data_IF_689045789697
#
_entry.id   IF_689045789697
#
_cell.length_a   1.000
_cell.length_b   1.000
_cell.length_c   1.000
_cell.angle_alpha   90.00
_cell.angle_beta   90.00
_cell.angle_gamma   90.00
#
_symmetry.space_group_name_H-M   'P 1'
#
loop_
_entity.id
_entity.type
_entity.pdbx_description
1 polymer ?
#
# COMPACT_ATOMS: atom_id res chain seq x y z
N UNK A 1 32.52 -42.31 -8.83
CA UNK A 1 31.86 -41.65 -10.58
C UNK A 1 30.89 -40.85 -10.13
N UNK A 2 31.10 -39.32 -9.54
CA UNK A 2 30.30 -38.47 -9.53
C UNK A 2 29.04 -38.20 -10.71
N UNK A 3 28.43 -38.76 -10.54
CA UNK A 3 27.33 -37.66 -12.13
C UNK A 3 27.30 -36.14 -11.40
N UNK A 4 27.06 -35.48 -12.71
CA UNK A 4 27.16 -34.02 -12.31
C UNK A 4 25.67 -33.95 -11.85
N UNK A 5 25.18 -33.16 -10.46
CA UNK A 5 24.58 -32.83 -10.06
C UNK A 5 23.90 -31.17 -11.27
N UNK A 6 22.99 -31.41 -11.76
CA UNK A 6 22.37 -30.83 -12.91
C UNK A 6 21.13 -30.28 -11.81
N UNK A 7 21.50 -28.90 -11.74
CA UNK A 7 20.53 -27.43 -10.76
C UNK A 7 19.67 -27.22 -12.09
N UNK A 8 18.24 -26.91 -11.32
CA UNK A 8 16.84 -26.50 -12.09
C UNK A 8 15.67 -27.78 -12.10
N UNK A 9 15.08 -27.96 -13.38
CA UNK A 9 13.90 -28.90 -13.73
C UNK A 9 14.91 -30.39 -14.04
N UNK A 10 14.31 -31.65 -12.92
CA UNK A 10 15.34 -32.81 -13.39
C UNK A 10 14.21 -33.71 -13.81
N UNK A 11 14.79 -34.57 -15.16
CA UNK A 11 13.47 -36.00 -14.84
C UNK A 11 13.11 -36.35 -13.46
N UNK A 12 13.66 -36.65 -12.84
CA UNK A 12 13.50 -37.38 -11.51
C UNK A 12 12.03 -37.05 -10.70
N UNK A 13 11.39 -38.17 -11.05
CA UNK A 13 10.00 -37.76 -10.40
C UNK A 13 9.44 -37.84 -8.95
N UNK A 14 10.47 -38.12 -8.40
CA UNK A 14 11.10 -37.75 -6.92
C UNK A 14 11.59 -36.70 -6.28
N UNK A 15 12.02 -35.88 -7.36
CA UNK A 15 12.92 -34.55 -6.94
C UNK A 15 12.65 -33.58 -8.27
N UNK A 16 11.33 -33.10 -9.13
CA UNK A 16 11.32 -32.59 -10.40
C UNK A 16 11.91 -31.37 -9.78
N UNK A 17 12.40 -30.56 -9.12
CA UNK A 17 13.30 -29.55 -9.05
C UNK A 17 14.49 -29.55 -7.94
N UNK A 18 15.85 -29.29 -7.81
CA UNK A 18 16.82 -29.47 -7.12
C UNK A 18 17.08 -28.16 -6.82
N UNK A 19 16.88 -26.97 -5.55
CA UNK A 19 17.80 -25.73 -5.47
C UNK A 19 19.53 -26.28 -5.37
N UNK A 20 19.81 -24.63 -6.02
CA UNK A 20 20.80 -25.00 -5.79
C UNK A 20 21.65 -24.53 -4.31
N UNK A 21 23.11 -25.20 -3.60
CA UNK A 21 23.95 -24.43 -3.03
C UNK A 21 23.90 -23.36 -2.08
N UNK A 22 23.92 -22.69 -3.02
CA UNK A 22 23.75 -20.80 -2.87
C UNK A 22 22.27 -20.35 -1.97
N UNK A 23 20.99 -21.15 -2.72
CA UNK A 23 19.56 -20.77 -2.74
C UNK A 23 19.21 -21.57 -1.35
N UNK A 24 19.81 -22.69 -1.52
CA UNK A 24 19.71 -23.16 0.09
C UNK A 24 19.98 -22.52 1.77
N UNK A 25 21.34 -21.92 0.85
CA UNK A 25 22.49 -21.48 2.22
C UNK A 25 21.22 -20.19 2.21
N UNK A 26 20.55 -19.40 1.46
CA UNK A 26 20.29 -18.38 1.53
C UNK A 26 18.44 -18.67 2.28
N UNK A 27 17.61 -19.62 2.13
CA UNK A 27 16.58 -20.14 2.47
C UNK A 27 16.92 -21.15 3.78
N UNK A 28 17.75 -21.34 4.31
CA UNK A 28 18.36 -21.75 5.57
C UNK A 28 18.86 -20.32 6.93
N UNK A 29 18.95 -19.07 5.94
CA UNK A 29 19.95 -18.55 6.76
C UNK A 29 19.91 -17.95 7.81
N UNK A 30 20.52 -17.87 9.15
CA UNK A 30 19.30 -17.40 10.15
C UNK A 30 18.92 -15.59 9.65
N UNK A 31 19.66 -15.04 8.84
CA UNK A 31 19.35 -13.46 8.72
C UNK A 31 17.86 -13.49 8.18
N UNK A 32 17.23 -14.44 7.41
CA UNK A 32 16.07 -14.78 6.78
C UNK A 32 15.32 -14.60 8.03
N UNK A 33 15.71 -16.03 8.80
CA UNK A 33 14.59 -16.38 10.04
C UNK A 33 14.36 -14.88 10.80
N UNK A 34 15.30 -14.21 11.44
CA UNK A 34 15.13 -13.01 12.10
C UNK A 34 14.37 -11.76 11.47
N UNK A 35 14.25 -11.33 10.10
CA UNK A 35 13.50 -11.16 9.09
C UNK A 35 12.22 -11.26 9.24
N UNK A 36 11.91 -12.79 9.60
CA UNK A 36 10.63 -12.77 9.43
C UNK A 36 10.05 -12.91 10.87
N UNK A 37 10.78 -13.10 12.26
CA UNK A 37 10.28 -12.52 13.33
C UNK A 37 9.96 -10.88 13.91
N UNK A 38 10.96 -10.24 13.16
CA UNK A 38 11.16 -8.80 13.21
C UNK A 38 9.92 -8.26 12.00
N UNK A 39 9.26 -8.70 11.15
CA UNK A 39 7.97 -8.20 10.59
C UNK A 39 6.79 -8.72 11.29
N UNK A 40 7.00 -10.16 11.89
CA UNK A 40 5.61 -10.28 12.82
C UNK A 40 5.90 -9.64 14.22
N UNK A 41 6.70 -8.53 14.43
CA UNK A 41 6.61 -7.55 15.66
C UNK A 41 6.07 -6.70 14.74
N UNK A 42 6.38 -6.03 13.77
CA UNK A 42 5.66 -4.98 12.92
C UNK A 42 4.94 -5.08 12.64
N UNK A 43 3.81 -6.34 12.06
CA UNK A 43 2.46 -6.29 12.03
C UNK A 43 1.86 -6.25 13.53
N UNK A 44 2.30 -6.65 14.10
CA UNK A 44 1.40 -6.72 15.68
C UNK A 44 1.20 -5.55 16.24
N UNK A 45 1.94 -4.44 15.82
CA UNK A 45 2.12 -3.02 15.85
C UNK A 45 0.86 -2.35 15.11
N UNK A 46 1.04 -3.18 13.72
CA UNK A 46 0.16 -2.36 12.75
C UNK A 46 -1.50 -2.73 13.31
N UNK A 47 -1.30 -3.73 13.57
CA UNK A 47 -2.76 -4.23 14.03
C UNK A 47 -3.25 -3.64 15.43
N UNK A 48 -2.53 -3.34 16.37
CA UNK A 48 -2.47 -2.35 17.48
C UNK A 48 -2.62 -1.23 16.75
N UNK A 49 -1.92 -0.25 16.13
CA UNK A 49 -2.11 0.83 15.66
C UNK A 49 -3.47 0.83 14.94
N UNK A 50 -4.08 0.31 13.82
CA UNK A 50 -4.94 0.10 13.46
C UNK A 50 -6.26 -0.13 14.66
N UNK A 51 -6.51 -0.56 15.30
CA UNK A 51 -7.24 -0.82 16.54
C UNK A 51 -7.60 0.54 17.10
N UNK A 52 -6.23 1.55 17.72
CA UNK A 52 -6.31 2.33 18.06
C UNK A 52 -6.39 3.88 17.25
N UNK A 53 -6.72 3.70 16.32
CA UNK A 53 -6.83 4.46 15.22
C UNK A 53 -8.44 4.68 14.87
N UNK A 54 -9.30 3.41 14.39
CA UNK A 54 -10.33 3.12 14.84
C UNK A 54 -11.28 3.58 16.13
N UNK A 55 -10.67 3.17 17.18
CA UNK A 55 -10.96 3.83 18.47
C UNK A 55 -10.97 5.51 18.53
N UNK A 56 -9.95 6.54 18.04
CA UNK A 56 -9.99 7.61 17.98
C UNK A 56 -10.78 8.32 16.87
N UNK A 57 -11.04 7.60 15.49
CA UNK A 57 -12.00 8.00 14.62
C UNK A 57 -13.53 8.05 14.88
N UNK A 58 -14.07 7.01 16.11
CA UNK A 58 -15.44 6.65 16.65
C UNK A 58 -15.53 7.98 17.52
N UNK A 59 -14.19 8.10 18.40
CA UNK A 59 -14.61 9.18 19.25
C UNK A 59 -14.37 10.19 18.93
N UNK A 60 -13.50 10.60 18.14
CA UNK A 60 -14.04 12.43 17.63
C UNK A 60 -14.18 12.01 15.95
N UNK A 61 -15.59 12.12 15.28
CA UNK A 61 -16.13 12.09 14.32
C UNK A 61 -15.52 13.80 13.72
N UNK A 62 -13.91 13.97 13.59
CA UNK A 62 -13.55 14.73 12.46
C UNK A 62 -13.91 15.00 11.05
N UNK A 63 -14.23 13.80 10.75
CA UNK A 63 -13.70 13.92 8.90
C UNK A 63 -15.61 13.39 8.64
N UNK A 64 -15.93 13.88 7.45
CA UNK A 64 -16.87 13.58 6.82
C UNK A 64 -17.01 12.07 6.54
N UNK A 65 -18.77 11.55 6.45
CA UNK A 65 -19.01 10.65 6.59
C UNK A 65 -18.51 9.51 5.02
N UNK A 66 -18.46 10.44 4.04
CA UNK A 66 -17.96 10.05 2.48
C UNK A 66 -16.24 9.67 3.04
N UNK A 67 -15.71 10.49 3.64
CA UNK A 67 -14.24 10.42 3.76
C UNK A 67 -13.72 8.98 4.89
N UNK A 68 -14.32 9.50 5.82
CA UNK A 68 -14.66 8.33 6.89
C UNK A 68 -14.56 6.67 6.42
N UNK A 69 -15.38 6.41 5.16
CA UNK A 69 -15.69 4.84 5.14
C UNK A 69 -14.43 4.89 4.19
N UNK A 70 -14.27 5.79 3.30
CA UNK A 70 -12.90 5.41 2.67
C UNK A 70 -11.93 4.55 3.76
N UNK A 71 -11.83 5.50 4.67
CA UNK A 71 -10.47 5.55 5.08
C UNK A 71 -10.73 4.33 6.47
N UNK A 72 -12.27 3.73 6.41
CA UNK A 72 -12.19 2.39 7.07
C UNK A 72 -12.14 1.25 6.28
N UNK A 73 -12.67 1.37 4.94
CA UNK A 73 -12.05 0.68 3.80
C UNK A 73 -10.30 0.36 3.40
N UNK A 74 -9.74 1.34 3.65
CA UNK A 74 -7.99 1.48 3.76
C UNK A 74 -7.39 0.79 4.76
N UNK A 75 -8.27 0.96 6.08
CA UNK A 75 -7.85 0.39 7.03
C UNK A 75 -8.06 -1.45 7.05
N UNK A 76 -9.01 -1.79 6.38
CA UNK A 76 -9.54 -3.30 6.06
C UNK A 76 -8.41 -3.57 4.98
N UNK A 77 -7.67 -3.06 3.92
CA UNK A 77 -7.01 -3.23 3.00
C UNK A 77 -5.70 -3.71 3.59
N UNK A 78 -5.28 -2.66 4.26
CA UNK A 78 -3.67 -2.64 5.22
C UNK A 78 -3.96 -4.13 6.22
N UNK A 79 -5.01 -4.41 6.99
CA UNK A 79 -4.65 -5.10 7.65
C UNK A 79 -4.81 -6.59 6.56
N UNK A 80 -5.97 -6.77 5.90
CA UNK A 80 -5.61 -7.62 4.31
C UNK A 80 -3.97 -8.54 4.21
N UNK A 81 -3.69 -7.22 3.74
CA UNK A 81 -1.79 -6.73 2.97
C UNK A 81 -1.41 -7.68 4.12
N UNK A 82 -1.15 -7.00 5.30
CA UNK A 82 -0.05 -7.43 6.37
C UNK A 82 -0.65 -8.70 6.84
N UNK A 83 -1.67 -9.36 7.09
CA UNK A 83 -1.79 -10.59 7.79
C UNK A 83 -1.61 -11.61 6.60
N UNK A 84 -1.75 -11.19 5.15
CA UNK A 84 -1.41 -12.20 3.91
C UNK A 84 -0.24 -12.24 4.47
N UNK A 85 1.25 -11.67 4.25
CA UNK A 85 2.54 -10.85 4.26
C UNK A 85 2.89 -11.73 4.94
N UNK A 86 2.18 -11.66 6.41
CA UNK A 86 3.06 -12.57 7.80
C UNK A 86 2.57 -13.53 7.78
N UNK A 87 1.78 -14.15 7.18
CA UNK A 87 0.96 -15.45 6.74
C UNK A 87 2.60 -16.37 5.93
N UNK A 88 2.58 -15.76 4.87
CA UNK A 88 3.49 -15.87 4.08
C UNK A 88 4.65 -16.41 4.11
N UNK A 89 5.27 -15.42 4.92
CA UNK A 89 6.57 -15.30 5.90
C UNK A 89 6.40 -16.48 6.72
N UNK A 90 5.79 -16.65 7.32
CA UNK A 90 5.41 -17.98 8.57
C UNK A 90 5.64 -19.31 7.98
N UNK A 91 4.58 -19.23 6.45
CA UNK A 91 5.17 -20.83 5.41
C UNK A 91 6.63 -20.73 5.29
N UNK A 92 6.83 -19.64 5.09
CA UNK A 92 8.65 -19.91 4.87
C UNK A 92 9.78 -20.09 5.94
N UNK A 93 9.31 -19.99 7.22
CA UNK A 93 9.43 -20.05 8.20
C UNK A 93 9.94 -21.65 8.66
N UNK A 94 7.90 -21.87 8.22
CA UNK A 94 8.26 -23.09 8.59
C UNK A 94 9.13 -24.40 7.81
N UNK A 95 9.29 -24.54 6.35
CA UNK A 95 10.00 -24.79 5.01
C UNK A 95 10.92 -24.52 5.95
N UNK A 96 12.13 -23.34 6.22
CA UNK A 96 13.59 -23.24 6.61
C UNK A 96 13.80 -23.98 7.97
N UNK A 97 12.83 -24.46 8.70
CA UNK A 97 13.21 -25.08 9.66
C UNK A 97 13.65 -26.87 9.46
N UNK A 98 11.69 -27.28 8.98
CA UNK A 98 12.03 -28.84 8.38
C UNK A 98 12.04 -28.97 7.09
N UNK A 99 12.73 -28.36 6.29
CA UNK A 99 13.39 -29.04 5.01
C UNK A 99 14.63 -28.57 4.83
N UNK A 100 15.67 -27.95 6.16
CA UNK A 100 16.91 -27.47 5.93
C UNK A 100 18.12 -28.67 5.14
N UNK A 101 17.96 -29.64 5.25
CA UNK A 101 18.28 -30.30 4.53
C UNK A 101 17.94 -31.17 2.88
N UNK A 102 16.61 -30.89 2.82
CA UNK A 102 16.13 -31.44 1.37
C UNK A 102 16.03 -30.07 0.35
N UNK A 103 17.20 -30.51 -0.82
CA UNK A 103 16.94 -29.44 -1.90
C UNK A 103 15.66 -29.37 -2.34
N UNK A 104 15.04 -30.62 -2.57
CA UNK A 104 13.69 -31.17 -3.29
C UNK A 104 12.50 -30.58 -3.17
N UNK A 105 12.55 -30.18 -2.03
CA UNK A 105 10.85 -29.60 -1.08
C UNK A 105 11.33 -28.25 -0.32
N UNK A 106 12.40 -27.44 -0.46
CA UNK A 106 12.53 -26.27 0.11
C UNK A 106 11.38 -25.43 -0.48
N UNK A 107 11.27 -25.48 -1.87
CA UNK A 107 10.71 -24.26 -2.66
C UNK A 107 8.94 -24.89 -2.71
N UNK A 108 8.08 -24.44 -2.68
CA UNK A 108 6.89 -23.62 -3.02
C UNK A 108 6.52 -24.45 -4.62
N UNK A 109 5.48 -25.01 -4.84
CA UNK A 109 4.37 -25.74 -5.86
C UNK A 109 4.08 -24.19 -6.52
N UNK A 110 3.92 -24.04 -7.61
CA UNK A 110 3.55 -22.25 -8.06
C UNK A 110 1.62 -22.78 -7.63
N UNK A 111 1.10 -23.81 -7.95
CA UNK A 111 -0.29 -23.86 -8.02
C UNK A 111 -0.47 -24.09 -6.79
N UNK A 112 -0.20 -24.04 -5.47
CA UNK A 112 -0.39 -24.05 -4.25
C UNK A 112 -0.38 -22.33 -3.75
N UNK A 113 0.56 -21.71 -4.31
CA UNK A 113 0.64 -19.87 -3.87
C UNK A 113 -0.38 -19.50 -4.22
N UNK A 114 -1.33 -19.65 -5.74
CA UNK A 114 -2.12 -19.21 -6.13
C UNK A 114 -2.59 -18.37 -5.19
N UNK A 115 -3.86 -19.07 -4.12
CA UNK A 115 -4.65 -18.13 -3.49
C UNK A 115 -3.71 -17.56 -2.29
N UNK A 116 -2.61 -17.65 -1.48
CA UNK A 116 -2.28 -16.90 -1.29
C UNK A 116 -1.47 -15.63 -1.67
N UNK A 117 -1.14 -15.55 -2.97
CA UNK A 117 -0.24 -14.76 -3.80
C UNK A 117 -1.56 -13.66 -3.92
N UNK A 118 -3.18 -13.94 -4.54
CA UNK A 118 -4.04 -13.75 -4.96
C UNK A 118 -4.29 -12.43 -3.63
N UNK A 119 -4.33 -13.43 -2.30
CA UNK A 119 -4.78 -12.36 -1.41
C UNK A 119 -3.46 -11.29 -1.10
N UNK A 120 -2.51 -11.53 -0.83
CA UNK A 120 -1.22 -10.56 -0.83
C UNK A 120 -1.50 -9.59 -2.08
N UNK A 121 -1.75 -9.82 -3.19
CA UNK A 121 -2.16 -9.02 -4.31
C UNK A 121 -3.29 -8.43 -4.08
N UNK A 122 -4.58 -8.60 -3.84
CA UNK A 122 -5.39 -8.13 -3.18
C UNK A 122 -5.56 -7.15 -2.21
N UNK A 123 -4.61 -7.14 -1.17
CA UNK A 123 -4.48 -6.20 -0.21
C UNK A 123 -3.35 -4.64 -0.70
N UNK A 124 -2.55 -5.00 -2.01
CA UNK A 124 -1.19 -4.21 -2.15
C UNK A 124 -2.14 -3.42 -3.25
N UNK A 125 -2.92 -3.98 -4.11
CA UNK A 125 -3.72 -3.44 -5.12
C UNK A 125 -4.78 -2.88 -4.64
N UNK A 126 -5.33 -3.16 -3.64
CA UNK A 126 -6.49 -2.23 -3.03
C UNK A 126 -6.27 -1.14 -2.03
N UNK A 127 -4.42 -1.30 -1.58
CA UNK A 127 -4.14 -0.02 -0.77
C UNK A 127 -3.79 1.08 -1.71
N UNK A 128 -3.14 0.74 -3.41
CA UNK A 128 -3.15 1.68 -4.37
C UNK A 128 -4.16 2.20 -4.49
N UNK A 129 -5.50 1.29 -4.95
CA UNK A 129 -6.14 2.23 -5.30
C UNK A 129 -7.37 2.91 -4.56
N UNK A 130 -7.88 2.78 -3.39
CA UNK A 130 -8.01 3.53 -2.07
C UNK A 130 -7.65 4.60 -1.84
N UNK A 131 -6.30 4.86 -2.00
CA UNK A 131 -5.30 6.31 -2.22
C UNK A 131 -5.57 6.88 -3.09
N UNK A 132 -5.62 6.57 -4.53
CA UNK A 132 -6.42 6.86 -5.82
C UNK A 132 -7.25 8.00 -5.53
N UNK A 133 -8.42 6.42 -4.82
CA UNK A 133 -9.70 7.55 -4.41
C UNK A 133 -9.71 8.32 -3.35
N UNK A 134 -9.08 7.96 -2.22
CA UNK A 134 -9.12 9.53 -1.57
C UNK A 134 -8.45 10.44 -1.71
N UNK A 135 -7.37 10.57 -3.08
CA UNK A 135 -6.87 12.22 -3.66
C UNK A 135 -8.10 12.04 -4.59
N UNK A 136 -9.10 11.85 -4.86
CA UNK A 136 -10.07 12.16 -5.81
C UNK A 136 -11.21 12.88 -5.08
N UNK A 137 -11.55 12.03 -3.93
CA UNK A 137 -12.52 12.79 -2.61
C UNK A 137 -12.10 13.68 -1.99
N UNK A 138 -10.70 13.86 -1.98
CA UNK A 138 -10.12 15.49 -1.39
C UNK A 138 -10.26 16.66 -3.07
N UNK A 139 -10.15 16.01 -4.20
CA UNK A 139 -9.88 17.02 -5.34
C UNK A 139 -11.63 17.47 -5.18
N UNK A 140 -12.36 16.38 -5.65
CA UNK A 140 -13.86 16.77 -5.60
C UNK A 140 -14.14 17.79 -4.43
N UNK A 141 -13.49 17.75 -2.92
CA UNK A 141 -14.29 18.24 -1.79
C UNK A 141 -13.31 19.84 -2.11
N UNK A 142 -12.37 20.55 -2.47
CA UNK A 142 -11.75 21.42 -2.49
C UNK A 142 -12.06 22.64 -4.07
N UNK A 143 -12.64 21.45 -4.85
CA UNK A 143 -12.50 22.41 -6.26
C UNK A 143 -14.23 22.50 -6.79
N UNK A 144 -14.99 21.66 -5.71
CA UNK A 144 -16.54 21.31 -5.97
C UNK A 144 -17.24 21.16 -4.66
N UNK A 145 -17.31 22.44 -4.21
CA UNK A 145 -17.68 22.14 -2.29
C UNK A 145 -19.55 22.26 -3.01
N UNK A 146 -19.75 22.86 -3.91
CA UNK A 146 -21.23 23.46 -3.93
C UNK A 146 -22.17 21.77 -4.51
N UNK A 147 -21.44 20.91 -5.02
CA UNK A 147 -21.52 19.66 -5.38
C UNK A 147 -21.58 18.44 -4.32
N UNK A 148 -20.23 18.42 -3.75
CA UNK A 148 -19.83 18.16 -2.31
C UNK A 148 -20.88 18.17 -1.17
N UNK A 149 -21.52 19.41 -1.00
CA UNK A 149 -22.33 19.46 -0.56
C UNK A 149 -23.79 19.07 -0.78
N UNK A 150 -24.43 19.38 -1.55
CA UNK A 150 -25.52 18.54 -2.05
C UNK A 150 -25.98 17.13 -2.23
N UNK A 151 -24.77 16.41 -2.05
CA UNK A 151 -24.71 14.86 -1.89
C UNK A 151 -24.12 14.17 -0.95
N UNK A 152 -23.60 15.01 0.18
CA UNK A 152 -23.09 14.82 1.29
C UNK A 152 -22.38 13.21 1.61
N UNK A 153 -22.85 12.02 1.56
CA UNK A 153 -22.30 10.50 1.66
C UNK A 153 -21.95 10.00 0.07
N UNK A 154 -22.82 10.51 -1.00
CA UNK A 154 -22.82 9.71 -2.44
C UNK A 154 -21.59 9.38 -2.53
N UNK A 155 -20.34 10.35 -3.03
CA UNK A 155 -19.14 10.57 -3.45
C UNK A 155 -18.13 9.32 -3.22
N UNK A 156 -18.38 9.16 -1.25
CA UNK A 156 -17.60 8.66 -0.95
C UNK A 156 -17.52 6.76 -1.20
N UNK A 157 -19.16 6.48 -1.45
CA UNK A 157 -19.66 5.42 -1.34
C UNK A 157 -19.50 4.64 -2.70
N UNK A 158 -20.19 5.57 -3.90
CA UNK A 158 -19.36 5.39 -5.01
C UNK A 158 -18.24 4.44 -5.32
N UNK A 159 -16.97 5.72 -5.27
CA UNK A 159 -16.05 5.40 -5.00
C UNK A 159 -15.32 4.30 -4.25
N UNK A 160 -15.79 4.10 -3.20
CA UNK A 160 -15.44 3.00 -2.56
C UNK A 160 -15.90 1.21 -3.39
N UNK A 161 -17.58 1.37 -3.45
CA UNK A 161 -17.75 0.38 -4.41
C UNK A 161 -16.75 0.19 -5.72
N UNK A 162 -16.29 1.36 -6.76
CA UNK A 162 -15.57 1.13 -7.78
C UNK A 162 -14.39 0.92 -6.86
N UNK A 163 -13.72 1.38 -6.64
CA UNK A 163 -12.53 0.54 -5.82
C UNK A 163 -12.35 -1.19 -5.58
N UNK A 164 -13.39 -1.66 -5.46
CA UNK A 164 -13.80 -2.84 -4.75
C UNK A 164 -13.96 -3.52 -6.41
N UNK A 165 -14.79 -2.78 -7.07
CA UNK A 165 -14.77 -3.66 -8.63
C UNK A 165 -13.94 -3.75 -9.35
N UNK A 166 -12.90 -2.29 -9.13
CA UNK A 166 -11.38 -2.33 -10.19
C UNK A 166 -10.32 -3.54 -9.13
N UNK A 167 -10.42 -3.56 -8.25
CA UNK A 167 -9.12 -4.17 -7.43
C UNK A 167 -9.56 -5.65 -7.99
N UNK A 168 -10.67 -6.18 -7.76
CA UNK A 168 -11.49 -7.58 -8.09
C UNK A 168 -11.09 -7.59 -9.88
N UNK A 169 -11.62 -6.89 -10.27
CA UNK A 169 -11.14 -6.95 -11.78
C UNK A 169 -9.63 -7.18 -11.89
N UNK A 170 -8.83 -6.48 -11.68
CA UNK A 170 -7.08 -6.41 -12.46
C UNK A 170 -6.80 -7.70 -11.72
N UNK A 171 -7.47 -8.01 -10.49
CA UNK A 171 -6.49 -9.44 -10.03
C UNK A 171 -6.89 -11.04 -11.03
N UNK A 172 -8.37 -10.41 -11.42
CA UNK A 172 -8.79 -11.53 -12.36
C UNK A 172 -7.62 -12.09 -13.91
N UNK A 173 -7.56 -10.35 -14.58
CA UNK A 173 -6.39 -9.94 -15.45
C UNK A 173 -5.57 -10.70 -15.27
N UNK A 174 -4.24 -10.16 -14.14
CA UNK A 174 -3.10 -10.11 -14.14
C UNK A 174 -2.61 -11.73 -13.87
N UNK A 175 -3.85 -12.65 -12.46
CA UNK A 175 -3.39 -13.85 -12.63
C UNK A 175 -4.62 -15.14 -12.64
N UNK A 176 -4.41 -15.03 -14.36
CA UNK A 176 -5.51 -15.99 -14.46
C UNK A 176 -5.57 -17.61 -14.06
N UNK A 177 -5.78 -17.92 -13.16
CA UNK A 177 -5.32 -19.37 -12.47
C UNK A 177 -5.73 -20.70 -13.60
N UNK A 178 -4.92 -20.27 -14.26
CA UNK A 178 -5.46 -21.85 -15.41
C UNK A 178 -4.22 -22.05 -16.70
N UNK A 179 -3.15 -21.80 -16.13
CA UNK A 179 -1.66 -21.66 -16.78
C UNK A 179 -0.73 -22.64 -16.46
N UNK A 180 -1.25 -24.27 -16.92
CA UNK A 180 -0.39 -25.86 -16.62
C UNK A 180 0.96 -25.70 -17.30
N UNK A 181 1.88 -24.93 -16.31
CA UNK A 181 3.12 -25.09 -15.98
C UNK A 181 3.92 -25.44 -14.41
N UNK A 182 4.29 -26.42 -14.44
CA UNK A 182 4.99 -26.67 -13.25
C UNK A 182 6.06 -25.77 -13.34
N UNK A 183 6.07 -24.81 -12.49
CA UNK A 183 6.87 -24.03 -11.93
C UNK A 183 7.16 -24.21 -10.47
N UNK A 184 8.16 -23.72 -9.91
CA UNK A 184 8.92 -23.95 -8.44
C UNK A 184 9.28 -22.32 -7.84
N UNK A 185 8.11 -22.00 -6.90
CA UNK A 185 8.94 -20.44 -6.57
C UNK A 185 9.61 -20.88 -5.55
N UNK A 186 10.82 -19.47 -5.09
CA UNK A 186 11.34 -19.31 -3.42
C UNK A 186 10.00 -18.82 -2.51
N UNK A 187 9.43 -17.85 -2.76
CA UNK A 187 8.44 -17.71 -2.29
C UNK A 187 6.91 -17.37 -2.92
N UNK A 188 5.99 -17.65 -2.19
CA UNK A 188 4.21 -17.38 -2.87
C UNK A 188 4.14 -16.07 -2.96
N UNK A 189 5.31 -14.92 -2.84
CA UNK A 189 5.10 -13.87 -2.66
C UNK A 189 5.66 -13.40 -4.50
N UNK A 190 6.32 -14.02 -5.12
CA UNK A 190 6.56 -14.19 -6.61
C UNK A 190 5.35 -14.83 -7.66
N UNK A 191 5.83 -13.80 -8.50
CA UNK A 191 4.51 -14.59 -9.70
C UNK A 191 5.14 -15.37 -10.66
N UNK A 192 4.83 -16.28 -11.13
CA UNK A 192 5.12 -17.13 -12.14
C UNK A 192 5.97 -16.48 -13.60
N UNK A 193 6.64 -17.11 -13.92
CA UNK A 193 7.05 -16.46 -15.18
C UNK A 193 6.71 -16.55 -16.04
N UNK A 194 5.95 -17.01 -16.47
CA UNK A 194 4.44 -17.19 -17.78
C UNK A 194 3.62 -15.68 -17.01
N UNK A 195 3.61 -15.14 -16.03
CA UNK A 195 2.76 -14.40 -15.49
C UNK A 195 3.50 -12.57 -15.59
N UNK A 196 5.03 -12.86 -15.83
CA UNK A 196 5.74 -11.77 -15.39
C UNK A 196 5.65 -10.69 -16.15
N UNK A 197 5.22 -10.64 -17.23
CA UNK A 197 4.88 -9.61 -18.40
C UNK A 197 3.83 -8.83 -18.12
N UNK A 198 2.76 -9.74 -17.58
CA UNK A 198 1.57 -9.02 -17.02
C UNK A 198 1.58 -8.04 -16.00
N UNK A 199 2.67 -9.20 -15.07
CA UNK A 199 3.24 -8.66 -13.58
C UNK A 199 3.38 -7.00 -13.58
N UNK A 200 4.64 -7.44 -14.24
CA UNK A 200 5.64 -6.33 -14.40
C UNK A 200 4.95 -4.91 -14.92
N UNK A 201 3.64 -4.95 -15.89
CA UNK A 201 2.95 -4.02 -16.64
C UNK A 201 2.10 -3.33 -15.77
N UNK A 202 1.46 -4.35 -14.85
CA UNK A 202 0.84 -3.54 -13.63
C UNK A 202 1.78 -3.10 -12.70
N UNK A 203 2.83 -3.35 -12.20
CA UNK A 203 3.66 -2.99 -11.22
C UNK A 203 4.32 -1.52 -11.81
N UNK A 204 4.12 -1.13 -13.31
CA UNK A 204 4.73 0.14 -13.99
C UNK A 204 3.69 1.12 -13.87
N UNK A 205 2.00 0.22 -14.26
CA UNK A 205 1.15 1.40 -13.92
C UNK A 205 1.09 2.08 -12.49
N UNK A 206 1.41 1.11 -11.39
CA UNK A 206 0.68 1.22 -10.29
C UNK A 206 1.58 2.07 -10.09
N UNK A 207 2.97 2.22 -10.30
CA UNK A 207 4.27 3.07 -9.98
C UNK A 207 3.95 4.59 -10.44
N UNK A 208 3.13 4.62 -11.94
CA UNK A 208 2.41 6.01 -12.02
C UNK A 208 1.93 6.52 -11.65
N UNK A 209 0.56 5.13 -11.22
CA UNK A 209 -0.80 6.14 -10.91
C UNK A 209 -0.36 6.52 -9.06
N UNK A 210 0.37 5.92 -8.57
CA UNK A 210 1.13 6.28 -7.31
C UNK A 210 2.01 7.90 -6.77
N UNK A 211 2.36 7.74 -8.27
CA UNK A 211 3.49 8.78 -8.42
C UNK A 211 2.71 10.03 -8.48
N UNK A 212 1.85 9.95 -9.32
CA UNK A 212 0.53 11.20 -10.04
C UNK A 212 -0.58 11.63 -8.52
N UNK A 213 -0.77 10.26 -8.19
CA UNK A 213 -1.31 11.01 -6.80
C UNK A 213 -0.47 11.45 -5.68
N UNK A 214 0.50 11.32 -5.78
CA UNK A 214 1.36 11.99 -4.85
C UNK A 214 1.52 14.02 -5.30
N UNK A 215 1.71 13.93 -6.66
CA UNK A 215 1.95 15.05 -7.00
C UNK A 215 0.33 15.69 -7.11
N UNK A 216 -0.47 15.43 -7.27
CA UNK A 216 -2.72 15.85 -7.34
C UNK A 216 -2.24 16.15 -5.28
N UNK A 217 -1.94 14.93 -4.56
CA UNK A 217 -2.20 15.43 -3.25
C UNK A 217 -1.05 16.85 -2.45
N UNK A 218 -0.01 16.45 -3.36
CA UNK A 218 1.12 17.98 -3.15
C UNK A 218 0.46 19.26 -3.51
N UNK A 219 -0.09 19.42 -4.58
CA UNK A 219 -1.05 20.33 -5.42
C UNK A 219 -1.96 20.95 -4.49
N UNK A 220 -2.84 20.08 -3.56
CA UNK A 220 -3.83 19.73 -2.81
C UNK A 220 -3.50 20.84 -2.08
N UNK A 221 -2.35 20.01 -1.48
CA UNK A 221 -1.69 20.82 0.34
C UNK A 221 -1.14 21.94 -0.05
N UNK A 222 -1.18 22.19 -1.38
CA UNK A 222 -0.04 24.08 -1.89
C UNK A 222 -1.78 24.57 -1.69
N UNK A 223 -2.58 24.13 -2.39
CA UNK A 223 -3.79 25.34 -2.57
C UNK A 223 -4.39 25.54 -1.84
N UNK A 224 -4.92 24.36 -0.65
CA UNK A 224 -5.33 24.46 0.79
C UNK A 224 -4.67 25.34 1.70
N UNK A 225 -3.23 25.32 1.55
CA UNK A 225 -2.80 26.43 2.34
C UNK A 225 -2.51 27.89 1.87
N UNK A 226 -2.11 28.05 0.81
CA UNK A 226 -2.75 29.85 0.15
C UNK A 226 -3.92 30.03 0.41
N UNK A 227 -4.88 28.90 0.01
CA UNK A 227 -6.03 29.50 0.55
C UNK A 227 -6.47 29.71 2.24
N UNK A 228 -5.57 29.31 3.22
CA UNK A 228 -5.55 29.59 4.39
C UNK A 228 -5.01 30.73 4.75
N UNK A 229 -3.86 31.08 3.78
CA UNK A 229 -3.12 32.55 4.28
C UNK A 229 -4.17 33.69 3.85
N UNK A 230 -4.84 33.69 2.83
CA UNK A 230 -5.77 34.01 2.38
C UNK A 230 -7.02 34.68 3.09
N UNK A 231 -7.48 33.71 3.83
CA UNK A 231 -8.48 33.75 4.92
C UNK A 231 -7.29 34.70 6.21
N UNK A 232 -6.78 34.14 6.23
CA UNK A 232 -5.94 34.87 7.41
C UNK A 232 -5.69 36.71 7.44
N UNK A 233 -5.19 36.68 6.08
CA UNK A 233 -5.30 38.16 5.61
C UNK A 233 -6.31 38.84 5.83
N UNK A 234 -7.85 38.05 5.38
CA UNK A 234 -9.24 38.76 4.61
C UNK A 234 -9.54 38.93 6.44
N UNK A 235 -9.30 38.07 7.55
CA UNK A 235 -9.83 38.57 8.82
C UNK A 235 -9.26 39.55 9.35
N UNK A 236 -8.45 39.36 9.04
CA UNK A 236 -7.21 40.62 10.16
C UNK A 236 -7.33 42.39 9.45
N UNK A 237 -7.65 41.98 8.41
CA UNK A 237 -7.88 43.48 6.94
C UNK A 237 -9.69 43.84 7.85
N UNK A 238 -10.48 42.49 7.34
CA UNK A 238 -11.89 42.94 8.28
C UNK A 238 -11.84 43.40 9.90
N UNK A 239 -11.20 42.81 10.45
CA UNK A 239 -11.14 43.29 11.62
C UNK A 239 -10.49 44.70 12.51
N UNK A 240 -9.96 44.92 11.74
CA UNK A 240 -9.09 46.30 11.74
C UNK A 240 -9.87 47.09 11.03
N UNK A 241 -10.47 47.06 9.99
CA UNK A 241 -11.91 48.02 10.05
C UNK A 241 -13.39 48.44 10.34
N UNK A 242 -13.27 47.06 10.77
CA UNK A 242 -14.76 46.86 11.25
C UNK A 242 -14.37 47.00 13.36
N UNK A 243 -13.61 46.73 13.61
CA UNK A 243 -13.40 47.36 14.89
C UNK A 243 -13.55 48.97 14.68
N UNK A 244 -13.86 49.85 14.31
CA UNK A 244 -14.48 51.17 14.26
C UNK A 244 -15.79 51.65 13.57
N UNK A 245 -16.36 50.66 13.25
CA UNK A 245 -18.31 50.66 12.70
C UNK A 245 -19.13 50.13 13.90
N UNK A 246 -18.33 48.92 14.65
CA UNK A 246 -19.68 48.04 14.93
C UNK A 246 -19.69 48.18 17.12
N UNK A 247 -19.86 49.40 17.62
CA UNK A 247 -20.86 48.85 18.99
C UNK A 247 -22.24 49.17 18.99
N UNK A 248 -22.98 49.06 17.95
CA UNK A 248 -24.21 49.28 17.77
C UNK A 248 -24.93 48.16 16.75
N UNK A 249 -24.80 47.84 15.80
CA UNK A 249 -25.72 46.95 14.51
C UNK A 249 -25.23 45.83 14.38
N UNK A 250 -24.34 44.47 14.68
CA UNK A 250 -24.50 43.67 14.03
C UNK A 250 -24.20 42.14 14.35
N UNK A 251 -25.38 42.10 15.72
CA UNK A 251 -25.64 40.69 16.13
C UNK A 251 -26.20 39.78 15.36
N UNK A 252 -27.19 40.55 14.15
CA UNK A 252 -27.75 39.75 12.79
C UNK A 252 -27.13 39.53 12.22
N UNK A 253 -26.09 40.41 11.39
CA UNK A 253 -25.40 40.23 10.44
C UNK A 253 -24.15 39.28 10.45
N UNK A 254 -23.48 39.18 11.46
CA UNK A 254 -22.55 38.27 11.99
C UNK A 254 -22.92 36.26 11.30
N UNK A 255 -24.40 36.32 11.79
CA UNK A 255 -24.50 35.24 11.94
C UNK A 255 -25.29 34.37 10.46
N UNK A 256 -25.14 35.43 9.03
CA UNK A 256 -25.55 35.50 7.56
C UNK A 256 -24.11 34.92 6.99
N UNK A 257 -22.79 34.50 7.29
CA UNK A 257 -21.52 33.90 6.84
C UNK A 257 -20.25 33.37 7.03
N UNK A 258 -20.20 33.55 8.41
CA UNK A 258 -19.33 32.57 9.27
C UNK A 258 -19.46 31.23 8.75
N UNK A 259 -19.55 30.81 8.00
CA UNK A 259 -20.07 29.01 7.77
C UNK A 259 -19.26 28.29 8.46
N UNK A 260 -19.18 28.11 9.99
CA UNK A 260 -18.31 26.91 10.47
C UNK A 260 -17.97 25.70 10.09
N UNK A 261 -19.26 25.61 9.22
CA UNK A 261 -19.29 24.12 8.44
C UNK A 261 -18.07 24.22 7.66
N UNK A 262 -18.56 25.15 7.13
CA UNK A 262 -16.94 25.83 5.79
C UNK A 262 -15.79 25.22 6.00
N UNK A 263 -15.74 26.36 6.94
CA UNK A 263 -13.99 26.35 7.62
C UNK A 263 -13.69 24.89 8.58
N UNK A 264 -14.85 24.14 9.26
CA UNK A 264 -14.36 23.36 9.91
C UNK A 264 -14.35 22.14 8.76
N UNK A 265 -14.93 21.95 7.49
CA UNK A 265 -14.88 20.79 6.03
C UNK A 265 -13.26 21.20 5.62
N UNK A 266 -12.85 22.61 5.84
CA UNK A 266 -11.41 22.88 5.05
C UNK A 266 -10.31 22.91 5.74
N UNK A 267 -10.74 23.23 6.89
CA UNK A 267 -9.57 22.50 8.25
C UNK A 267 -9.55 20.84 8.02
N UNK A 268 -10.99 19.95 7.90
CA UNK A 268 -10.52 18.69 7.96
C UNK A 268 -10.33 18.63 6.73
N UNK A 269 -9.99 18.75 5.66
CA UNK A 269 -9.62 18.81 3.96
C UNK A 269 -7.87 19.31 4.22
N UNK A 270 -7.85 19.79 5.11
CA UNK A 270 -6.07 20.29 5.14
C UNK A 270 -5.54 19.07 5.76
N UNK A 271 -6.45 18.56 7.03
CA UNK A 271 -5.99 17.63 8.01
C UNK A 271 -6.16 16.45 7.29
N UNK A 272 -6.59 15.66 6.56
CA UNK A 272 -6.93 14.54 5.41
C UNK A 272 -5.89 14.71 4.20
N UNK A 273 -6.04 15.65 4.11
CA UNK A 273 -5.34 16.13 2.77
C UNK A 273 -3.34 15.67 3.09
N UNK A 274 -3.18 16.38 4.32
CA UNK A 274 -1.73 16.02 5.52
C UNK A 274 -1.38 14.56 5.50
N UNK A 275 -3.08 14.01 5.77
CA UNK A 275 -2.76 12.70 6.41
C UNK A 275 -2.43 12.13 5.32
N UNK A 276 -2.86 12.00 4.56
CA UNK A 276 -3.10 11.29 2.82
C UNK A 276 -1.99 11.45 2.34
N UNK A 277 -1.68 12.53 2.55
CA UNK A 277 0.42 12.83 1.65
C UNK A 277 1.22 11.98 2.69
N UNK A 278 1.23 12.36 3.20
CA UNK A 278 2.29 11.59 4.37
C UNK A 278 2.18 10.15 4.53
N UNK A 279 0.87 9.51 4.31
CA UNK A 279 0.69 7.98 3.87
C UNK A 279 0.69 7.54 2.17
N UNK A 280 0.83 8.72 1.98
CA UNK A 280 1.18 8.05 0.12
C UNK A 280 2.62 7.81 0.17
N UNK A 281 3.13 9.48 0.63
CA UNK A 281 4.82 9.29 0.69
C UNK A 281 5.46 8.18 1.28
N UNK A 282 4.61 7.73 2.19
CA UNK A 282 5.45 6.17 2.77
C UNK A 282 4.92 4.93 1.75
N UNK A 283 4.23 5.13 1.18
CA UNK A 283 3.76 4.62 0.64
C UNK A 283 4.55 4.27 -0.67
N UNK A 284 4.94 5.38 -1.75
CA UNK A 284 5.88 5.85 -2.77
C UNK A 284 7.15 5.35 -2.29
N UNK A 285 7.44 5.61 -1.26
CA UNK A 285 9.21 5.79 -0.70
C UNK A 285 8.98 3.64 -0.59
N UNK A 286 8.09 3.00 0.11
CA UNK A 286 8.14 1.81 0.36
C UNK A 286 8.03 1.14 -1.17
N UNK A 287 7.12 1.34 -2.19
CA UNK A 287 6.96 0.87 -3.26
C UNK A 287 8.51 1.49 -4.24
N UNK A 288 9.20 2.32 -4.40
CA UNK A 288 9.89 2.38 -4.71
C UNK A 288 11.29 1.48 -4.27
N UNK A 289 11.37 1.66 -2.62
CA UNK A 289 12.56 0.54 -2.29
C UNK A 289 12.19 -0.31 -2.99
N UNK A 290 11.05 -1.42 -2.73
CA UNK A 290 10.51 -2.55 -3.47
C UNK A 290 10.91 -2.73 -4.52
N UNK A 291 9.87 -1.94 -6.00
CA UNK A 291 10.47 -2.10 -7.02
C UNK A 291 11.82 -1.85 -7.78
N UNK A 292 12.37 -0.14 -7.36
CA UNK A 292 13.59 0.08 -7.66
C UNK A 292 14.87 -1.25 -7.08
N UNK A 293 14.74 -1.74 -5.60
CA UNK A 293 15.36 -2.79 -5.40
C UNK A 293 15.43 -4.17 -5.93
N UNK A 294 14.03 -4.53 -6.37
CA UNK A 294 13.71 -5.45 -7.15
C UNK A 294 14.50 -5.45 -8.87
N UNK A 295 14.83 -4.36 -9.08
CA UNK A 295 15.15 -3.91 -10.23
C UNK A 295 16.57 -3.82 -10.58
N UNK A 296 17.37 -3.04 -9.39
CA UNK A 296 18.36 -2.65 -9.34
C UNK A 296 19.00 -4.58 -9.42
N UNK A 297 18.44 -5.36 -8.42
CA UNK A 297 19.07 -6.56 -8.19
C UNK A 297 18.65 -7.65 -9.50
N UNK A 298 17.55 -7.38 -10.36
CA UNK A 298 18.19 -7.81 -11.49
C UNK A 298 19.24 -7.18 -12.42
N UNK A 299 19.30 -6.12 -12.22
CA UNK A 299 20.74 -5.52 -12.95
C UNK A 299 21.96 -6.17 -12.71
N UNK A 300 22.22 -6.31 -11.35
CA UNK A 300 23.42 -6.40 -10.91
C UNK A 300 24.01 -7.99 -10.43
N UNK A 301 22.75 -9.22 -11.01
CA UNK A 301 22.60 -10.39 -10.72
C UNK A 301 24.61 -11.07 -11.57
N UNK A 302 25.08 -10.12 -12.00
CA UNK A 302 26.42 -11.00 -12.53
C UNK A 302 27.52 -10.46 -11.74
N UNK A 303 27.48 -9.32 -11.39
CA UNK A 303 28.82 -8.33 -10.50
C UNK A 303 29.01 -8.35 -8.94
N UNK A 304 27.77 -8.92 -8.07
CA UNK A 304 27.67 -9.06 -6.71
C UNK A 304 28.56 -10.60 -6.25
N UNK A 305 29.55 -10.15 -4.84
CA UNK A 305 29.85 -10.95 -4.24
C UNK A 305 29.43 -11.79 -3.56
N UNK A 306 28.99 -13.00 -3.50
CA UNK A 306 28.14 -13.74 -2.39
C UNK A 306 27.91 -13.37 -1.33
N UNK A 307 28.88 -13.20 -0.37
CA UNK A 307 28.78 -12.32 1.15
C UNK A 307 27.64 -10.89 0.97
N UNK A 308 28.04 -10.37 0.19
CA UNK A 308 27.06 -9.00 0.44
C UNK A 308 26.36 -9.14 -0.29
N UNK A 309 26.03 -10.17 -1.13
CA UNK A 309 24.31 -10.41 -2.07
C UNK A 309 23.48 -10.95 -0.96
N UNK A 310 23.77 -11.97 0.07
CA UNK A 310 23.19 -12.48 0.87
C UNK A 310 22.52 -11.30 2.10
N UNK A 311 23.43 -10.48 2.34
CA UNK A 311 22.25 -9.40 2.97
C UNK A 311 21.84 -8.71 2.96
N UNK A 312 21.83 -7.68 1.69
CA UNK A 312 21.31 -6.79 0.91
C UNK A 312 20.00 -8.03 0.27
N UNK A 313 20.12 -8.99 -0.01
CA UNK A 313 19.09 -9.87 -0.41
C UNK A 313 17.96 -10.13 0.63
N UNK A 314 18.24 -10.30 1.66
CA UNK A 314 17.39 -10.82 2.75
C UNK A 314 16.63 -9.52 3.41
N UNK A 315 17.18 -8.34 3.39
CA UNK A 315 16.81 -6.64 3.77
C UNK A 315 16.20 -6.46 2.45
N UNK A 316 16.11 -6.68 1.26
CA UNK A 316 15.27 -5.93 0.21
C UNK A 316 14.00 -7.06 0.05
N UNK A 317 14.11 -8.44 0.04
CA UNK A 317 13.43 -9.31 0.25
C UNK A 317 12.77 -9.70 1.16
N UNK A 318 12.77 -9.75 2.32
CA UNK A 318 11.84 -10.09 3.48
C UNK A 318 11.47 -8.95 4.55
N UNK A 319 12.03 -7.75 4.72
CA UNK A 319 11.58 -6.48 4.82
C UNK A 319 10.21 -5.78 4.43
N UNK A 320 9.72 -6.07 3.23
CA UNK A 320 8.65 -5.40 2.53
C UNK A 320 7.50 -6.86 1.43
#
# INVERSE_FOLDING_TARGET
MDTPIIYGLTNDTSCPFRASPDQMILQTSWILRMNIIYCTFLSIGCVVGVGYCIRFMRKHPIFNESTTLLLYLALLFALIHDTAHVGLQWSLMYRSFVYSDDPCRIFFFSDDCVNSGRTLFFGISGLIYIHSALTLDGLIATFLPSIYYKYHSWPGRVLAVLTIIVNIFVQFLVLPGKETGDDYLPSCQFFKKQDAEKANLWLMSSIILTISSLLINLGLLYVNKMHSKRTDYLADDESAVLGHYLTEYDEKMYRTRYDVQFQYQRSEAIMTSKSISVLVIAQISALLIYAGGSYIFRLLRESIPVSLYNNVVIWVYVSF
#
